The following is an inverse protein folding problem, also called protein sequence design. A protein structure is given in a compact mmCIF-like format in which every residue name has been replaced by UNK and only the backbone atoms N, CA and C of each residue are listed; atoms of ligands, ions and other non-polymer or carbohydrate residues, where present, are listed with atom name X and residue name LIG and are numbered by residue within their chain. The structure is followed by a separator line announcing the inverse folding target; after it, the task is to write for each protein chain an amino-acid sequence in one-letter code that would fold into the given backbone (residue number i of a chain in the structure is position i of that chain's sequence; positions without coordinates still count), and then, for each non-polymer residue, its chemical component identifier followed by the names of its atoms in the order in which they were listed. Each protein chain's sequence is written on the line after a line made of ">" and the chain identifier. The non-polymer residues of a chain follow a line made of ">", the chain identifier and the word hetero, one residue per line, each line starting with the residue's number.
data_IF_981954816296
#
_entry.id   IF_981954816296
#
_cell.length_a   1.000
_cell.length_b   1.000
_cell.length_c   1.000
_cell.angle_alpha   90.00
_cell.angle_beta   90.00
_cell.angle_gamma   90.00
#
_symmetry.space_group_name_H-M   'P 1'
#
loop_
_entity.id
_entity.type
_entity.pdbx_description
1 polymer ?
#
# COMPACT_ATOMS: atom_id res chain seq x y z
N UNK A 1 -2.41 48.40 34.24
CA UNK A 1 -3.98 47.82 34.36
C UNK A 1 -4.16 47.18 33.50
N UNK A 2 -4.09 45.58 33.51
CA UNK A 2 -3.39 44.46 32.58
C UNK A 2 -4.97 44.28 31.87
N UNK A 3 -4.58 44.26 30.11
CA UNK A 3 -5.86 43.67 29.43
C UNK A 3 -5.36 43.47 27.66
N UNK A 4 -5.14 42.16 27.95
CA UNK A 4 -4.35 41.29 26.41
C UNK A 4 -4.33 40.29 26.46
N UNK A 5 -5.80 40.18 25.89
CA UNK A 5 -7.01 38.84 25.68
C UNK A 5 -5.79 37.58 24.78
N UNK A 6 -5.87 36.38 25.53
CA UNK A 6 -5.18 35.14 25.71
C UNK A 6 -6.26 34.51 24.47
N UNK A 7 -5.49 34.35 23.38
CA UNK A 7 -6.21 33.23 22.43
C UNK A 7 -6.78 32.46 23.26
N UNK A 8 -7.83 31.70 23.21
CA UNK A 8 -8.24 30.29 23.39
C UNK A 8 -7.46 29.26 22.74
N UNK A 9 -6.77 28.25 23.46
CA UNK A 9 -5.74 27.12 22.35
C UNK A 9 -7.02 26.68 21.60
N UNK A 10 -7.11 26.56 20.18
CA UNK A 10 -7.96 25.98 19.63
C UNK A 10 -8.19 24.36 19.89
N UNK A 11 -8.96 23.98 20.81
CA UNK A 11 -9.11 22.73 21.33
C UNK A 11 -9.22 21.73 20.21
N UNK A 12 -7.92 20.50 20.37
CA UNK A 12 -7.96 19.69 19.03
C UNK A 12 -9.59 19.03 19.30
N UNK A 13 -10.44 19.47 18.15
CA UNK A 13 -11.96 18.60 18.12
C UNK A 13 -11.47 17.15 18.23
N UNK A 14 -12.38 16.84 18.97
CA UNK A 14 -11.74 14.43 18.97
C UNK A 14 -12.32 14.26 17.84
N UNK A 15 -11.56 13.89 17.27
CA UNK A 15 -11.97 12.21 15.95
C UNK A 15 -12.56 11.47 16.86
N UNK A 16 -13.75 11.38 16.38
CA UNK A 16 -15.16 10.94 17.92
C UNK A 16 -14.54 9.22 17.62
N UNK A 17 -14.26 8.39 17.02
CA UNK A 17 -13.67 6.87 16.67
C UNK A 17 -13.23 6.90 15.77
N UNK A 18 -13.08 5.36 15.10
CA UNK A 18 -12.16 4.85 14.13
C UNK A 18 -13.01 5.13 12.84
N UNK A 19 -12.45 5.25 11.84
CA UNK A 19 -13.07 5.90 10.57
C UNK A 19 -13.42 4.63 9.75
N UNK A 20 -13.60 3.57 10.13
CA UNK A 20 -14.19 2.21 9.66
C UNK A 20 -14.57 1.92 10.63
N UNK A 21 -14.34 1.24 11.89
CA UNK A 21 -15.43 0.55 12.73
C UNK A 21 -15.97 1.34 13.99
N UNK A 22 -16.15 2.59 13.84
CA UNK A 22 -16.65 3.41 14.60
C UNK A 22 -16.81 3.32 16.14
N UNK A 23 -15.07 2.19 16.80
CA UNK A 23 -14.85 2.00 18.13
C UNK A 23 -14.25 3.97 18.33
N UNK A 24 -15.10 3.80 19.50
CA UNK A 24 -14.36 5.04 19.95
C UNK A 24 -13.32 5.34 20.97
N UNK A 25 -12.44 6.23 20.73
CA UNK A 25 -11.04 6.30 20.94
C UNK A 25 -10.35 7.41 20.62
N UNK A 26 -9.38 7.85 21.17
CA UNK A 26 -8.56 8.74 21.01
C UNK A 26 -6.77 7.51 20.14
N UNK A 27 -6.72 7.51 19.13
CA UNK A 27 -5.58 7.03 18.38
C UNK A 27 -4.68 6.85 18.26
N UNK A 28 -3.88 8.14 19.63
CA UNK A 28 -2.40 8.56 19.48
C UNK A 28 -2.39 9.93 19.39
N UNK A 29 -1.43 10.38 19.08
CA UNK A 29 -1.36 11.70 19.65
C UNK A 29 -0.80 12.29 18.17
N UNK A 30 -1.22 13.15 17.94
CA UNK A 30 -1.71 14.21 16.26
C UNK A 30 -0.90 14.64 16.57
N UNK A 31 0.19 14.22 15.41
CA UNK A 31 1.64 15.07 14.78
C UNK A 31 1.23 16.12 13.71
N UNK A 32 0.72 17.16 13.70
CA UNK A 32 0.59 18.50 12.44
C UNK A 32 1.27 17.52 11.27
N UNK A 33 2.66 17.19 11.32
CA UNK A 33 3.21 16.97 10.50
C UNK A 33 3.51 15.47 9.81
N UNK A 34 2.66 14.74 10.28
CA UNK A 34 2.17 13.59 9.96
C UNK A 34 1.01 13.04 9.86
N UNK A 35 0.37 12.64 8.30
CA UNK A 35 -0.95 12.55 8.31
C UNK A 35 -1.99 11.09 9.22
N UNK A 36 -2.57 11.64 9.75
CA UNK A 36 -3.13 10.56 10.87
C UNK A 36 -4.26 9.77 9.91
N UNK A 37 -3.97 8.51 10.01
CA UNK A 37 -4.73 7.48 9.46
C UNK A 37 -6.20 7.58 10.05
N UNK A 38 -6.65 7.91 10.91
CA UNK A 38 -7.99 8.26 11.98
C UNK A 38 -8.50 6.41 12.02
N UNK A 39 -7.77 5.61 12.28
CA UNK A 39 -8.40 4.22 12.24
C UNK A 39 -7.59 3.66 13.38
N UNK A 40 -8.16 2.83 13.94
CA UNK A 40 -7.81 1.96 15.41
C UNK A 40 -6.81 0.76 15.09
N UNK A 41 -6.02 0.90 15.85
CA UNK A 41 -4.75 -0.03 15.96
C UNK A 41 -5.40 -1.70 15.16
N UNK A 42 -6.59 -2.02 15.80
CA UNK A 42 -7.50 -3.40 15.58
C UNK A 42 -7.83 -3.02 13.44
N UNK A 43 -8.39 -1.87 13.09
CA UNK A 43 -8.38 -1.75 12.02
C UNK A 43 -7.66 -1.69 10.89
N UNK A 44 -6.20 -1.37 11.28
CA UNK A 44 -4.98 -0.63 11.07
C UNK A 44 -4.11 -1.78 10.55
N UNK A 45 -4.37 -3.30 11.43
CA UNK A 45 -4.19 -4.91 11.70
C UNK A 45 -4.95 -5.39 10.64
N UNK A 46 -5.97 -5.11 10.61
CA UNK A 46 -7.03 -5.93 9.78
C UNK A 46 -7.25 -5.24 8.18
N UNK A 47 -6.71 -4.17 8.24
CA UNK A 47 -6.33 -3.44 6.24
C UNK A 47 -4.99 -4.07 5.99
N UNK A 48 -3.92 -4.17 7.15
CA UNK A 48 -2.40 -5.10 6.44
C UNK A 48 -2.75 -5.99 5.69
N UNK A 49 -2.42 -5.87 3.77
CA UNK A 49 -1.94 -7.32 3.29
C UNK A 49 -1.82 -8.35 3.82
N UNK A 50 -2.76 -9.34 3.77
CA UNK A 50 -2.34 -10.57 4.04
C UNK A 50 -1.54 -11.19 3.07
N UNK A 51 -0.61 -12.42 3.52
CA UNK A 51 0.34 -12.95 2.30
C UNK A 51 -0.18 -13.42 1.19
N UNK A 52 -1.13 -14.37 1.34
CA UNK A 52 -1.85 -14.93 0.23
C UNK A 52 -2.68 -13.44 -0.62
N UNK A 53 -3.19 -12.47 0.07
CA UNK A 53 -3.40 -10.98 -1.04
C UNK A 53 -2.66 -10.55 -1.69
N UNK A 54 -0.85 -10.59 -1.37
CA UNK A 54 -0.10 -9.85 -1.75
C UNK A 54 0.60 -10.56 -2.55
N UNK A 55 0.48 -12.32 -2.64
CA UNK A 55 0.62 -13.12 -4.06
C UNK A 55 -0.13 -13.00 -4.67
N UNK A 56 -1.85 -13.34 -4.63
CA UNK A 56 -2.68 -13.08 -5.46
C UNK A 56 -2.36 -11.91 -6.63
N UNK A 57 -2.18 -10.68 -5.54
CA UNK A 57 -1.51 -9.11 -6.90
C UNK A 57 -0.63 -9.41 -7.34
N UNK A 58 0.50 -9.70 -7.06
CA UNK A 58 1.99 -10.26 -7.95
C UNK A 58 1.00 -11.19 -9.25
N UNK A 59 0.55 -12.17 -8.82
CA UNK A 59 -0.31 -13.03 -9.85
C UNK A 59 -1.19 -12.28 -10.83
N UNK A 60 -1.93 -11.63 -10.18
CA UNK A 60 -2.88 -10.25 -11.35
C UNK A 60 -1.94 -9.13 -12.33
N UNK A 61 -0.89 -8.51 -11.54
CA UNK A 61 -0.23 -8.02 -11.95
C UNK A 61 0.96 -8.25 -13.49
N UNK A 62 0.87 -9.68 -12.90
CA UNK A 62 1.96 -10.47 -14.00
C UNK A 62 1.16 -10.97 -15.26
N UNK A 63 -0.26 -11.41 -14.73
CA UNK A 63 -1.04 -11.95 -15.83
C UNK A 63 -1.58 -10.29 -16.93
N UNK A 64 -1.85 -9.23 -15.89
CA UNK A 64 -1.73 -7.98 -17.13
C UNK A 64 -0.60 -7.33 -17.85
N UNK A 65 0.32 -7.74 -17.26
CA UNK A 65 1.80 -7.20 -17.92
C UNK A 65 1.82 -8.59 -19.05
N UNK A 66 1.57 -9.29 -19.26
CA UNK A 66 1.68 -10.86 -20.15
C UNK A 66 0.98 -10.06 -21.16
N UNK A 67 -0.93 -9.89 -20.71
CA UNK A 67 -2.09 -10.22 -21.61
C UNK A 67 -1.41 -8.68 -22.54
N UNK A 68 -0.86 -7.25 -22.10
CA UNK A 68 -0.75 -6.08 -22.62
C UNK A 68 0.98 -6.72 -23.63
N UNK A 69 1.40 -7.54 -23.45
CA UNK A 69 2.48 -7.68 -24.29
C UNK A 69 2.00 -8.92 -25.14
N UNK A 70 1.09 -9.44 -25.26
CA UNK A 70 0.19 -10.63 -26.15
C UNK A 70 -0.32 -9.98 -27.47
N UNK A 71 -1.34 -8.66 -27.01
CA UNK A 71 -2.09 -7.63 -28.04
C UNK A 71 -1.19 -6.74 -28.66
N UNK A 72 0.38 -6.76 -28.60
CA UNK A 72 1.41 -6.26 -29.27
C UNK A 72 1.52 -6.32 -30.75
N UNK A 73 0.80 -5.51 -31.50
CA UNK A 73 1.61 -5.75 -32.85
C UNK A 73 2.65 -5.36 -32.90
N UNK A 74 3.52 -6.96 -33.53
CA UNK A 74 4.96 -6.70 -33.27
C UNK A 74 5.32 -6.28 -34.43
N UNK A 75 4.75 -5.78 -35.73
CA UNK A 75 5.40 -5.45 -37.00
C UNK A 75 4.94 -4.00 -36.83
N UNK A 76 4.11 -2.92 -36.05
CA UNK A 76 4.01 -1.75 -35.82
C UNK A 76 4.06 -0.97 -34.84
N UNK A 77 4.54 -1.62 -34.08
CA UNK A 77 5.48 -1.32 -32.73
C UNK A 77 7.01 -0.83 -32.43
N UNK A 78 6.80 0.34 -32.04
CA UNK A 78 7.87 1.15 -31.61
C UNK A 78 9.06 0.43 -30.93
N UNK A 79 10.04 0.26 -31.17
CA UNK A 79 11.53 -0.18 -30.21
C UNK A 79 11.10 0.09 -29.01
N UNK A 80 10.65 1.34 -28.40
CA UNK A 80 10.47 1.37 -26.86
C UNK A 80 9.59 0.78 -26.58
N UNK A 81 8.42 0.46 -26.94
CA UNK A 81 7.58 0.36 -26.72
C UNK A 81 7.27 -1.66 -26.85
N UNK A 82 8.12 -2.33 -27.31
CA UNK A 82 8.92 -3.42 -27.55
C UNK A 82 9.97 -3.56 -26.00
N UNK A 83 10.79 -2.34 -25.78
CA UNK A 83 11.41 -2.81 -24.70
C UNK A 83 10.98 -2.26 -23.16
N UNK A 84 9.19 -1.81 -23.48
CA UNK A 84 8.74 -1.18 -22.39
C UNK A 84 7.78 -2.54 -21.93
N UNK A 85 7.19 -3.36 -22.79
CA UNK A 85 6.02 -4.23 -22.50
C UNK A 85 7.28 -5.46 -21.99
N UNK A 86 8.40 -5.69 -22.87
CA UNK A 86 9.34 -7.02 -22.49
C UNK A 86 10.46 -6.46 -20.54
N UNK A 87 10.16 -5.19 -20.40
CA UNK A 87 10.72 -5.17 -19.05
C UNK A 87 9.57 -4.61 -17.69
N UNK A 88 8.35 -4.79 -18.23
CA UNK A 88 7.24 -5.27 -17.58
C UNK A 88 7.19 -6.98 -17.13
N UNK A 89 7.35 -7.59 -18.26
CA UNK A 89 7.12 -8.78 -18.31
C UNK A 89 8.28 -9.45 -17.31
N UNK A 90 9.27 -9.17 -17.95
CA UNK A 90 10.75 -9.38 -17.16
C UNK A 90 10.64 -9.33 -15.51
N UNK A 91 10.08 -7.94 -15.58
CA UNK A 91 9.90 -7.68 -13.60
C UNK A 91 8.71 -8.98 -13.12
N UNK A 92 7.74 -8.66 -13.86
CA UNK A 92 6.54 -9.25 -13.21
C UNK A 92 7.00 -11.05 -13.00
N UNK A 93 7.84 -11.68 -14.25
CA UNK A 93 8.22 -12.91 -13.52
C UNK A 93 8.92 -12.64 -12.99
N UNK A 94 10.25 -11.77 -12.36
CA UNK A 94 10.75 -12.24 -11.28
C UNK A 94 10.02 -12.07 -10.26
N UNK A 95 9.14 -11.14 -10.33
CA UNK A 95 8.25 -11.54 -8.83
C UNK A 95 7.97 -12.55 -8.52
N UNK A 96 6.88 -13.04 -9.57
CA UNK A 96 6.37 -14.61 -9.40
C UNK A 96 7.57 -15.47 -9.01
N UNK A 97 8.65 -15.82 -9.62
CA UNK A 97 9.70 -16.50 -9.00
C UNK A 97 9.99 -16.05 -7.90
N UNK A 98 9.98 -15.21 -7.14
CA UNK A 98 10.29 -14.91 -5.90
C UNK A 98 9.26 -15.29 -4.84
N UNK A 99 8.06 -15.39 -5.22
CA UNK A 99 6.89 -15.45 -4.26
C UNK A 99 6.73 -17.56 -4.50
N UNK A 100 7.15 -18.27 -5.38
CA UNK A 100 8.02 -19.61 -5.47
C UNK A 100 8.76 -19.84 -4.90
N UNK A 101 9.69 -18.98 -4.90
CA UNK A 101 11.03 -19.54 -4.47
C UNK A 101 10.96 -19.79 -3.18
N UNK A 102 11.08 -21.42 -2.72
CA UNK A 102 11.47 -21.69 -1.12
C UNK A 102 12.28 -20.62 -0.55
N UNK A 103 11.33 -19.87 0.49
CA UNK A 103 12.32 -19.33 1.67
C UNK A 103 12.88 -20.74 2.30
N UNK A 104 14.59 -20.10 1.75
CA UNK A 104 15.19 -21.46 2.31
C UNK A 104 15.82 -20.28 3.33
N UNK A 105 15.01 -21.31 4.78
CA UNK A 105 15.40 -19.65 5.91
C UNK A 105 14.75 -20.83 7.43
N UNK A 106 14.49 -21.97 7.29
CA UNK A 106 14.45 -22.64 8.56
C UNK A 106 15.42 -23.64 8.58
N UNK A 107 16.82 -23.03 9.21
CA UNK A 107 17.64 -23.51 9.90
C UNK A 107 17.61 -23.10 11.29
N UNK A 108 17.44 -23.35 12.33
CA UNK A 108 17.15 -24.95 12.81
C UNK A 108 17.78 -24.87 14.31
N UNK A 109 16.33 -25.47 15.09
CA UNK A 109 16.85 -25.21 16.43
C UNK A 109 17.10 -24.18 17.51
#
# INVERSE_FOLDING_TARGET
>A
MVSGTTNPPCAPTPSPGCALCATSGDFGPHKPTEPHSGLCPACIAAGKPTRDGLEQAVVIVAGQSLAAAETLNLADAAPEELAYHFGAVKRSLRSLLQLLAPVNGEGGH
#
